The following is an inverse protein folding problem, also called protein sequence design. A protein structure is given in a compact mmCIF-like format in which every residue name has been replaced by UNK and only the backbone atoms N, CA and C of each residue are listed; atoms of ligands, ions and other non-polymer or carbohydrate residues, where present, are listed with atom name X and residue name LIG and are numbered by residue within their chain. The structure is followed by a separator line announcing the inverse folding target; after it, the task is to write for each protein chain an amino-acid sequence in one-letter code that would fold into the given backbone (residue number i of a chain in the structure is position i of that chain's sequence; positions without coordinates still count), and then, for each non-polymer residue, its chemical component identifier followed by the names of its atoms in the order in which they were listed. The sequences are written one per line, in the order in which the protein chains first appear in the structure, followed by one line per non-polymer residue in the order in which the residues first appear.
data_IF_076331167651
#
_entry.id   IF_076331167651
#
_cell.length_a   1.000
_cell.length_b   1.000
_cell.length_c   1.000
_cell.angle_alpha   90.00
_cell.angle_beta   90.00
_cell.angle_gamma   90.00
#
_symmetry.space_group_name_H-M   'P 1'
#
loop_
_entity.id
_entity.type
_entity.pdbx_description
1 polymer ?
#
# COMPACT_ATOMS: atom_id res chain seq x y z
N UNK A 1 -9.84 -16.21 2.57
CA UNK A 1 -9.90 -15.62 3.46
C UNK A 1 -8.70 -15.25 3.93
N UNK A 2 -8.41 -14.14 4.43
CA UNK A 2 -6.80 -13.89 5.27
C UNK A 2 -6.45 -14.57 6.57
N UNK A 3 -5.61 -15.35 6.39
CA UNK A 3 -4.64 -16.20 7.47
C UNK A 3 -4.25 -15.41 8.93
N UNK A 4 -4.70 -14.59 9.20
CA UNK A 4 -4.24 -14.24 10.40
C UNK A 4 -3.18 -14.57 11.30
N UNK A 5 -2.99 -15.86 11.62
CA UNK A 5 -2.10 -16.35 12.58
C UNK A 5 -1.30 -16.86 11.77
N UNK A 6 -1.14 -17.17 10.08
CA UNK A 6 -0.21 -17.63 9.77
C UNK A 6 0.99 -16.42 9.12
N UNK A 7 -0.41 -15.14 8.35
CA UNK A 7 0.51 -14.37 8.08
C UNK A 7 1.19 -12.92 9.73
N UNK A 8 0.74 -13.18 10.55
CA UNK A 8 1.21 -12.87 12.16
C UNK A 8 2.56 -13.39 12.47
N UNK A 9 2.78 -14.45 11.86
CA UNK A 9 3.41 -15.34 12.48
C UNK A 9 4.79 -15.50 11.71
N UNK A 10 5.01 -14.92 10.29
CA UNK A 10 5.82 -14.64 9.55
C UNK A 10 6.06 -13.15 9.80
N UNK A 11 5.25 -12.21 9.76
CA UNK A 11 5.72 -11.49 10.16
C UNK A 11 6.74 -10.68 11.35
N UNK A 12 6.32 -11.50 12.47
CA UNK A 12 7.07 -11.39 13.64
C UNK A 12 8.39 -12.15 13.43
N UNK A 13 8.88 -13.17 12.57
CA UNK A 13 9.67 -14.01 12.35
C UNK A 13 10.51 -13.11 11.43
N UNK A 14 10.09 -12.02 10.58
CA UNK A 14 11.06 -11.02 9.90
C UNK A 14 11.59 -9.93 10.91
N UNK A 15 12.54 -9.33 10.13
CA UNK A 15 12.85 -8.85 10.85
C UNK A 15 12.73 -7.02 10.00
N UNK A 16 13.18 -6.18 11.17
CA UNK A 16 12.80 -4.88 10.49
C UNK A 16 12.68 -4.21 9.41
N UNK A 17 13.90 -4.52 8.73
CA UNK A 17 14.24 -4.43 7.33
C UNK A 17 12.70 -4.90 6.54
N UNK A 18 13.09 -6.62 6.23
CA UNK A 18 11.87 -7.28 5.65
C UNK A 18 11.06 -6.91 5.92
N UNK A 19 10.46 -6.68 7.15
CA UNK A 19 9.04 -6.05 7.49
C UNK A 19 8.88 -4.73 6.35
N UNK A 20 9.72 -3.83 6.39
CA UNK A 20 9.48 -2.58 5.45
C UNK A 20 9.90 -2.88 4.28
N UNK A 21 10.57 -3.69 3.81
CA UNK A 21 10.32 -4.35 2.21
C UNK A 21 9.47 -4.76 2.11
N UNK A 22 8.44 -5.50 2.66
CA UNK A 22 7.04 -6.72 2.12
C UNK A 22 5.79 -5.30 2.26
N UNK A 23 6.34 -4.58 3.39
CA UNK A 23 5.16 -3.15 3.39
C UNK A 23 5.39 -2.31 2.31
N UNK A 24 6.85 -2.07 1.66
CA UNK A 24 6.95 -1.30 -0.02
C UNK A 24 6.61 -1.81 -0.94
N UNK A 25 5.96 -3.29 -1.09
CA UNK A 25 5.91 -4.00 -2.28
C UNK A 25 4.07 -3.96 -2.12
N UNK A 26 3.51 -4.29 -0.62
CA UNK A 26 1.97 -4.01 -0.64
C UNK A 26 1.81 -2.74 -1.13
N UNK A 27 2.49 -1.28 -0.59
CA UNK A 27 2.22 0.04 -1.42
C UNK A 27 2.32 0.43 -2.75
N UNK A 28 3.13 -0.51 -3.30
CA UNK A 28 3.65 -0.61 -4.70
C UNK A 28 2.96 -1.34 -5.37
N UNK A 29 1.69 -2.15 -4.67
CA UNK A 29 0.23 -2.57 -5.36
C UNK A 29 -0.73 -1.63 -5.39
N UNK A 30 -0.81 -1.21 -3.95
CA UNK A 30 -2.29 -0.11 -4.03
C UNK A 30 -1.89 1.00 -4.68
N UNK A 31 -0.91 1.77 -4.56
CA UNK A 31 -0.43 3.18 -5.93
C UNK A 31 -0.81 3.03 -6.65
N UNK A 32 -1.28 1.87 -7.27
CA UNK A 32 -2.05 2.22 -8.78
C UNK A 32 -3.50 2.64 -8.83
N UNK A 33 -4.06 2.51 -7.70
CA UNK A 33 -5.08 2.98 -7.37
C UNK A 33 -5.22 4.78 -7.68
N UNK A 34 -3.79 5.49 -6.93
CA UNK A 34 -4.16 7.00 -6.96
C UNK A 34 -3.39 7.17 -8.59
N UNK A 35 -2.97 6.45 -9.37
CA UNK A 35 -2.57 6.43 -10.35
C UNK A 35 -3.47 7.07 -12.05
N UNK A 36 -4.61 8.09 -11.64
CA UNK A 36 -5.65 8.12 -12.11
C UNK A 36 -5.94 10.14 -12.16
N UNK A 37 -6.53 10.20 -13.57
CA UNK A 37 -6.83 11.51 -13.43
C UNK A 37 -7.45 12.68 -12.56
N UNK A 38 -8.44 11.53 -11.91
CA UNK A 38 -9.41 11.75 -11.14
C UNK A 38 -8.67 12.09 -9.30
N UNK A 39 -7.39 11.16 -8.97
CA UNK A 39 -6.95 11.20 -7.70
C UNK A 39 -6.89 12.66 -7.13
N UNK A 40 -5.89 13.77 -7.63
CA UNK A 40 -5.29 14.81 -7.30
C UNK A 40 -6.89 15.81 -7.16
N UNK A 41 -7.69 15.79 -8.04
CA UNK A 41 -8.70 16.44 -8.20
C UNK A 41 -9.87 16.10 -7.00
N UNK A 42 -10.10 14.79 -6.14
CA UNK A 42 -11.11 14.06 -4.83
C UNK A 42 -10.19 14.55 -3.46
N UNK A 43 -8.63 14.44 -3.77
CA UNK A 43 -8.07 14.65 -2.44
C UNK A 43 -6.56 15.61 -3.61
N UNK A 44 -6.42 16.91 -2.79
CA UNK A 44 -5.18 17.68 -3.51
C UNK A 44 -4.21 17.36 -3.14
N UNK A 45 -2.88 16.83 -4.24
CA UNK A 45 -1.73 16.34 -4.17
C UNK A 45 -1.06 15.23 -3.37
N UNK A 46 -2.72 14.25 -3.87
CA UNK A 46 -2.33 12.58 -3.48
C UNK A 46 -1.35 12.53 -4.45
N UNK A 47 -1.06 12.34 -5.77
CA UNK A 47 -0.52 11.83 -6.17
C UNK A 47 1.29 12.13 -6.42
N UNK A 48 1.42 13.08 -6.39
CA UNK A 48 2.53 13.60 -5.75
C UNK A 48 2.73 12.70 -4.28
N UNK A 49 1.69 12.69 -3.44
CA UNK A 49 2.85 12.25 -2.08
C UNK A 49 2.91 10.39 -2.37
N UNK A 50 2.08 9.52 -3.05
CA UNK A 50 2.34 8.67 -3.15
C UNK A 50 3.65 7.86 -3.79
N UNK A 51 3.38 9.26 -5.06
CA UNK A 51 5.20 8.91 -5.54
C UNK A 51 6.19 9.17 -4.77
N UNK A 52 6.00 10.01 -3.74
CA UNK A 52 7.30 10.68 -3.48
C UNK A 52 7.14 9.58 -1.92
N UNK A 53 6.52 8.99 -1.62
CA UNK A 53 6.26 8.04 -0.68
C UNK A 53 6.89 6.71 -1.26
N UNK A 54 6.67 6.19 -2.32
CA UNK A 54 7.40 5.13 -3.40
C UNK A 54 8.66 5.53 -3.33
N UNK A 55 9.13 6.50 -3.72
CA UNK A 55 10.58 6.70 -4.05
C UNK A 55 11.19 6.52 -2.57
N UNK A 56 10.74 7.38 -1.37
CA UNK A 56 11.65 7.29 -0.61
C UNK A 56 11.91 5.60 0.10
N UNK A 57 10.40 4.64 -0.04
CA UNK A 57 10.88 3.35 0.35
C UNK A 57 11.74 2.93 -0.27
N UNK A 58 11.98 2.88 -1.96
CA UNK A 58 12.90 2.18 -3.11
C UNK A 58 14.11 2.81 -2.55
N UNK A 59 14.41 3.98 -2.53
CA UNK A 59 15.68 4.83 -2.02
C UNK A 59 16.12 3.81 -0.24
N UNK A 60 15.27 3.56 0.48
CA UNK A 60 15.88 3.04 1.90
C UNK A 60 15.90 1.39 1.40
N UNK A 61 15.12 0.94 0.38
CA UNK A 61 15.25 -0.51 0.28
C UNK A 61 16.90 -0.47 -0.53
N UNK A 62 16.84 0.13 -0.57
CA UNK A 62 18.28 0.45 -1.39
C UNK A 62 19.58 1.13 -1.29
N UNK A 63 19.26 1.40 -0.25
CA UNK A 63 20.28 2.32 0.66
C UNK A 63 20.39 3.51 0.33
N UNK A 64 19.94 3.99 -0.44
CA UNK A 64 20.15 5.17 -0.87
C UNK A 64 19.44 6.44 -0.47
N UNK A 65 20.22 7.41 -0.46
CA UNK A 65 19.74 8.39 0.38
C UNK A 65 17.91 9.03 -0.51
N UNK A 66 17.54 9.09 0.25
CA UNK A 66 15.66 9.37 -0.03
C UNK A 66 15.76 11.14 -0.46
N UNK A 67 14.91 11.67 -1.37
CA UNK A 67 15.04 13.21 -1.71
C UNK A 67 14.50 13.52 -0.75
N UNK A 68 13.01 13.13 -0.06
CA UNK A 68 12.33 13.72 0.93
C UNK A 68 12.90 13.16 2.86
N UNK A 69 12.77 14.10 3.33
CA UNK A 69 12.79 13.06 4.75
C UNK A 69 11.11 12.93 4.93
N UNK A 70 11.53 11.68 6.21
CA UNK A 70 10.26 11.10 6.50
C UNK A 70 9.50 12.28 7.21
N UNK A 71 10.09 13.14 8.23
CA UNK A 71 8.99 14.33 8.80
C UNK A 71 8.27 15.31 7.92
N UNK A 72 8.96 15.53 6.26
CA UNK A 72 8.44 16.20 5.15
C UNK A 72 6.96 15.29 5.09
N UNK A 73 7.26 14.01 4.94
CA UNK A 73 6.02 12.67 4.64
C UNK A 73 4.95 13.08 5.73
N UNK A 74 5.46 12.40 6.59
CA UNK A 74 4.69 13.03 7.59
C UNK A 74 3.50 14.23 7.88
N UNK A 75 4.36 15.31 7.81
CA UNK A 75 3.71 16.56 7.75
C UNK A 75 2.07 16.40 6.65
N UNK A 76 2.85 16.12 5.60
CA UNK A 76 2.01 16.00 4.09
C UNK A 76 0.78 14.81 4.49
N UNK A 77 0.93 13.51 5.15
CA UNK A 77 -0.01 12.67 5.37
C UNK A 77 -1.25 13.31 6.77
N UNK A 78 -0.27 13.96 7.60
CA UNK A 78 -1.50 14.78 8.65
C UNK A 78 -2.15 16.05 7.76
N UNK A 79 -1.72 16.53 7.38
CA UNK A 79 -2.78 17.43 6.44
C UNK A 79 -3.83 16.91 5.30
N UNK A 80 -3.77 15.28 5.11
CA UNK A 80 -4.77 14.92 4.16
C UNK A 80 -5.88 13.53 5.13
N UNK A 81 -4.93 12.93 6.42
CA UNK A 81 -5.66 11.93 7.08
C UNK A 81 -5.91 12.47 8.68
N UNK A 82 -5.42 14.17 8.59
CA UNK A 82 -5.52 14.83 10.14
C UNK A 82 -4.65 14.13 11.41
N UNK A 83 -4.82 14.98 12.38
CA UNK A 83 -3.98 14.45 13.66
C UNK A 83 -4.52 12.90 13.76
N UNK A 84 -3.49 12.02 14.50
CA UNK A 84 -3.58 11.04 15.25
C UNK A 84 -4.62 10.38 16.00
N UNK A 85 -3.89 11.23 16.71
CA UNK A 85 -4.96 11.88 18.60
C UNK A 85 -6.44 12.51 17.59
N UNK A 86 -7.08 12.61 16.86
CA UNK A 86 -8.45 12.91 16.19
C UNK A 86 -9.05 11.99 15.39
N UNK A 87 -10.25 11.85 16.04
CA UNK A 87 -11.24 11.11 14.80
C UNK A 87 -11.57 11.76 13.58
N UNK A 88 -10.92 10.40 12.57
CA UNK A 88 -10.90 11.08 10.98
C UNK A 88 -12.34 10.59 11.04
N UNK A 89 -12.91 11.52 10.16
CA UNK A 89 -14.09 11.65 9.33
C UNK A 89 -13.97 11.10 8.05
N UNK A 90 -14.26 9.85 7.54
CA UNK A 90 -13.73 9.46 6.40
C UNK A 90 -14.83 10.12 5.55
N UNK A 91 -14.22 10.89 4.12
CA UNK A 91 -14.76 10.87 2.68
C UNK A 91 -15.98 9.66 2.36
N UNK A 92 -17.14 10.12 2.31
CA UNK A 92 -17.56 9.36 1.11
C UNK A 92 -17.34 9.58 -0.61
N UNK A 93 -17.93 8.40 -0.97
CA UNK A 93 -17.41 8.33 -2.40
C UNK A 93 -16.44 7.96 -2.73
N UNK A 94 -15.38 8.63 -4.16
CA UNK A 94 -14.29 7.73 -4.69
C UNK A 94 -13.56 8.32 -3.94
N UNK A 95 -13.23 9.34 -2.58
CA UNK A 95 -12.52 9.66 -2.11
C UNK A 95 -11.85 9.24 -1.23
N UNK A 96 -12.74 7.91 -0.32
CA UNK A 96 -12.53 7.00 0.75
C UNK A 96 -11.46 6.16 0.16
N UNK A 97 -11.74 5.48 -0.98
CA UNK A 97 -10.48 5.11 -2.16
C UNK A 97 -9.08 5.26 -1.58
N UNK A 98 -9.24 6.66 -1.87
CA UNK A 98 -7.71 7.35 -2.07
C UNK A 98 -7.19 7.78 -0.46
N UNK A 99 -8.24 7.91 0.67
CA UNK A 99 -7.59 8.19 1.85
C UNK A 99 -7.58 6.92 2.34
N UNK A 100 -7.74 5.28 1.90
CA UNK A 100 -7.09 4.22 1.48
C UNK A 100 -5.76 3.90 1.51
N UNK A 101 -5.43 4.26 0.47
CA UNK A 101 -3.62 4.69 -0.37
C UNK A 101 -2.77 5.30 0.46
N UNK A 102 -3.60 6.69 0.78
CA UNK A 102 -2.55 7.33 1.58
C UNK A 102 -2.60 7.01 3.05
N UNK A 103 -3.58 6.39 3.75
CA UNK A 103 -3.11 5.39 5.44
C UNK A 103 -2.17 4.73 4.98
N UNK A 104 -2.19 3.50 4.01
CA UNK A 104 -1.68 2.65 3.68
C UNK A 104 -0.10 3.16 2.95
N UNK A 105 0.24 4.25 2.71
CA UNK A 105 1.10 4.86 2.44
C UNK A 105 2.02 4.84 3.45
N UNK A 106 1.30 5.97 4.60
CA UNK A 106 1.85 6.45 5.79
C UNK A 106 2.34 5.08 6.66
N UNK A 107 1.76 4.25 6.89
CA UNK A 107 1.95 3.08 7.88
C UNK A 107 3.39 2.34 7.30
N UNK A 108 3.20 2.43 5.57
CA UNK A 108 4.94 2.28 4.85
C UNK A 108 5.70 2.78 5.50
N UNK A 109 5.40 3.93 5.23
CA UNK A 109 6.33 5.32 5.77
C UNK A 109 7.12 4.79 6.95
N UNK A 110 6.02 4.66 8.08
CA UNK A 110 6.15 4.82 9.62
C UNK A 110 7.01 3.12 9.97
N UNK A 111 6.92 1.77 8.87
CA UNK A 111 7.07 0.97 9.33
C UNK A 111 8.62 0.89 8.67
N UNK A 112 9.15 1.71 8.02
CA UNK A 112 10.51 2.24 7.83
C UNK A 112 11.44 2.95 8.82
N UNK A 113 10.49 3.84 9.47
CA UNK A 113 10.97 4.79 10.27
C UNK A 113 10.87 4.48 11.78
N UNK A 114 9.89 3.66 12.23
CA UNK A 114 9.58 3.11 14.11
C UNK A 114 9.64 1.54 13.71
N UNK A 115 10.99 1.05 13.60
CA UNK A 115 11.09 -0.35 13.79
C UNK A 115 10.83 -1.05 14.87
N UNK A 116 11.01 -0.13 16.23
CA UNK A 116 10.34 -0.86 17.09
C UNK A 116 8.69 -1.56 17.30
N UNK A 117 8.42 -0.71 16.64
CA UNK A 117 6.33 -1.30 16.05
C UNK A 117 6.42 -1.43 14.85
N UNK A 118 7.50 -1.96 13.72
CA UNK A 118 7.51 -2.57 12.72
C UNK A 118 7.10 -3.81 12.40
N UNK A 119 6.68 -5.14 13.68
CA UNK A 119 5.87 -6.05 13.10
C UNK A 119 4.13 -5.55 13.05
N UNK A 120 3.76 -4.47 14.61
CA UNK A 120 2.43 -4.20 13.85
C UNK A 120 2.33 -3.55 12.72
N UNK A 121 2.97 -2.69 12.30
CA UNK A 121 2.22 -1.98 11.33
C UNK A 121 2.96 -2.65 9.84
N UNK A 122 3.75 -3.29 9.90
CA UNK A 122 3.89 -4.14 9.14
C UNK A 122 2.58 -5.18 8.64
N UNK A 123 2.09 -5.71 9.81
CA UNK A 123 0.71 -6.69 9.83
C UNK A 123 -0.70 -5.53 9.28
N UNK A 124 -0.50 -3.96 9.90
CA UNK A 124 -1.67 -3.43 9.42
C UNK A 124 -1.48 -2.96 8.04
N UNK A 125 -0.52 -2.92 7.43
CA UNK A 125 -0.24 -2.79 6.12
C UNK A 125 -1.05 -3.82 5.11
N UNK A 126 -0.22 -5.09 5.68
CA UNK A 126 -0.79 -6.28 5.27
C UNK A 126 -2.24 -6.37 4.95
N UNK A 127 -3.27 -6.21 6.30
CA UNK A 127 -4.31 -6.22 6.33
C UNK A 127 -5.16 -5.19 5.94
N UNK A 128 -4.74 -4.19 5.50
CA UNK A 128 -5.30 -2.82 5.25
C UNK A 128 -5.23 -3.24 3.42
N UNK A 129 -4.54 -3.78 3.05
CA UNK A 129 -4.29 -4.46 1.62
C UNK A 129 -5.27 -5.22 1.18
N UNK A 130 -4.96 -6.21 1.90
CA UNK A 130 -6.45 -7.26 1.59
C UNK A 130 -7.64 -7.01 2.30
N UNK A 131 -7.91 -6.13 2.79
CA UNK A 131 -9.37 -5.32 2.79
C UNK A 131 -9.46 -4.08 1.64
N UNK A 132 -8.26 -4.01 1.06
CA UNK A 132 -8.77 -2.73 -0.28
C UNK A 132 -8.84 -3.76 -0.97
N UNK A 133 -8.18 -5.15 -1.40
CA UNK A 133 -8.64 -5.54 -2.14
C UNK A 133 -9.84 -6.76 -2.62
N UNK A 134 -10.15 -6.54 -1.42
CA UNK A 134 -11.61 -7.32 -0.99
C UNK A 134 -13.00 -6.15 -0.99
N UNK A 135 -12.41 -4.96 -0.96
CA UNK A 135 -13.77 -4.46 -1.17
C UNK A 135 -13.48 -3.68 -2.78
N UNK A 136 -12.79 -3.64 -3.38
CA UNK A 136 -12.38 -3.92 -4.89
C UNK A 136 -13.45 -5.38 -5.62
N UNK A 137 -13.06 -6.14 -5.06
CA UNK A 137 -13.85 -7.31 -5.28
C UNK A 137 -15.22 -6.81 -5.50
N UNK A 138 -15.56 -6.69 -3.95
CA UNK A 138 -17.01 -6.92 -3.41
C UNK A 138 -17.95 -5.50 -4.02
N UNK A 139 -17.42 -4.85 -4.60
CA UNK A 139 -18.16 -3.48 -4.94
C UNK A 139 -19.18 -4.04 -5.94
N UNK A 140 -20.78 -4.07 -5.43
CA UNK A 140 -21.60 -4.46 -5.74
C UNK A 140 -21.96 -3.85 -7.07
N UNK A 141 -21.40 -3.01 -7.62
CA UNK A 141 -21.99 -1.88 -8.89
C UNK A 141 -21.15 -2.60 -9.62
N UNK A 142 -20.29 -3.07 -9.78
CA UNK A 142 -19.35 -3.47 -10.80
C UNK A 142 -19.02 -5.12 -10.35
N UNK A 143 -19.57 -5.89 -10.64
CA UNK A 143 -19.34 -7.69 -10.11
C UNK A 143 -17.98 -8.28 -11.05
N UNK A 144 -17.29 -8.74 -10.19
CA UNK A 144 -16.09 -9.03 -10.78
C UNK A 144 -16.06 -11.10 -10.53
N UNK A 145 -15.66 -11.51 -11.31
CA UNK A 145 -14.81 -12.85 -11.18
C UNK A 145 -13.26 -12.96 -10.14
N UNK A 146 -13.06 -12.11 -9.92
CA UNK A 146 -11.69 -12.15 -9.56
C UNK A 146 -11.95 -12.34 -8.39
N UNK A 147 -10.83 -13.01 -7.40
CA UNK A 147 -10.72 -13.63 -6.13
C UNK A 147 -9.45 -12.27 -5.85
N UNK A 148 -9.66 -11.20 -5.61
CA UNK A 148 -8.44 -9.81 -5.77
C UNK A 148 -7.93 -10.40 -4.51
N UNK A 149 -8.94 -10.86 -2.99
CA UNK A 149 -8.59 -10.77 -1.79
C UNK A 149 -7.48 -12.07 -1.63
N UNK A 150 -7.86 -13.27 -2.16
CA UNK A 150 -7.28 -14.28 -2.29
C UNK A 150 -6.11 -14.03 -2.68
N UNK A 151 -5.95 -13.61 -3.77
CA UNK A 151 -4.42 -13.12 -4.70
C UNK A 151 -3.58 -12.43 -4.53
N UNK A 152 -4.29 -11.08 -3.50
CA UNK A 152 -2.98 -10.67 -2.92
C UNK A 152 -3.08 -11.05 -1.22
N UNK A 153 -3.78 -12.23 -0.44
CA UNK A 153 -3.09 -12.61 0.49
C UNK A 153 -1.78 -13.88 0.18
N UNK A 154 -2.19 -14.27 -1.21
CA UNK A 154 -1.56 -15.61 -1.55
C UNK A 154 -0.01 -14.68 -2.02
N UNK A 155 -0.10 -13.48 -2.81
CA UNK A 155 0.99 -12.79 -2.61
C UNK A 155 1.79 -11.86 -1.63
N UNK A 156 1.23 -11.66 -0.68
CA UNK A 156 1.90 -10.85 0.56
C UNK A 156 2.42 -12.21 1.36
N UNK A 157 2.06 -13.48 0.89
CA UNK A 157 2.70 -14.67 1.61
C UNK A 157 4.00 -15.21 0.72
N UNK A 158 4.01 -14.47 -0.45
CA UNK A 158 4.92 -14.66 -1.70
C UNK A 158 6.52 -13.89 -1.04
N UNK A 159 5.68 -12.72 -0.98
CA UNK A 159 7.01 -11.50 -0.87
C UNK A 159 7.31 -11.73 0.70
N UNK A 160 6.61 -11.81 1.29
CA UNK A 160 7.23 -12.62 3.09
C UNK A 160 8.57 -13.80 2.78
N UNK A 161 8.05 -14.17 1.97
CA UNK A 161 9.10 -15.56 1.57
C UNK A 161 10.49 -15.22 0.81
N UNK A 162 9.85 -14.62 -0.41
CA UNK A 162 10.98 -13.69 -1.28
C UNK A 162 12.02 -13.31 -0.36
N UNK A 163 11.42 -11.95 0.69
CA UNK A 163 12.67 -11.45 0.99
C UNK A 163 13.35 -11.97 2.38
N UNK A 164 12.90 -13.63 2.36
CA UNK A 164 13.60 -14.43 3.89
C UNK A 164 15.20 -14.20 3.63
N UNK A 165 15.83 -14.11 4.64
CA UNK A 165 17.41 -14.03 4.82
C UNK A 165 17.85 -12.27 3.96
N UNK A 166 16.84 -11.51 3.40
CA UNK A 166 16.96 -10.20 3.60
C UNK A 166 17.38 -9.51 4.27
N UNK A 167 18.62 -9.21 5.10
CA UNK A 167 19.12 -8.93 6.33
C UNK A 167 19.50 -6.92 5.88
N UNK A 168 19.71 -6.43 4.38
CA UNK A 168 20.56 -5.81 4.35
C UNK A 168 20.06 -4.95 2.83
N UNK A 169 20.13 -3.83 2.58
CA UNK A 169 20.18 -2.85 1.31
C UNK A 169 20.13 -3.63 0.17
N UNK A 170 19.29 -3.79 -0.83
CA UNK A 170 19.49 -4.75 -2.13
C UNK A 170 19.87 -4.08 -3.61
N UNK A 171 20.36 -4.28 -4.32
CA UNK A 171 20.59 -3.93 -5.76
C UNK A 171 19.26 -3.44 -6.14
N UNK A 172 19.87 -2.27 -6.91
CA UNK A 172 17.78 -2.14 -7.65
C UNK A 172 17.27 -2.78 -8.86
N UNK A 173 18.57 -3.96 -8.94
CA UNK A 173 17.61 -4.41 -9.98
C UNK A 173 16.86 -5.79 -8.81
N UNK A 174 17.35 -6.41 -8.44
CA UNK A 174 16.99 -7.20 -7.41
C UNK A 174 15.33 -6.37 -6.88
N UNK A 175 15.82 -5.46 -6.64
CA UNK A 175 14.21 -4.50 -6.13
C UNK A 175 12.96 -4.40 -6.79
N UNK A 176 13.71 -4.21 -8.60
CA UNK A 176 12.99 -4.36 -9.56
C UNK A 176 12.29 -5.60 -9.70
N UNK A 177 13.05 -6.91 -9.81
CA UNK A 177 12.69 -7.82 -9.89
C UNK A 177 11.13 -8.24 -8.62
N UNK A 178 11.38 -7.85 -8.07
CA UNK A 178 10.28 -8.30 -6.74
C UNK A 178 8.99 -7.42 -7.01
N UNK A 179 9.11 -6.13 -7.12
CA UNK A 179 8.19 -4.90 -7.67
C UNK A 179 7.52 -6.13 -8.99
N UNK A 180 8.47 -6.41 -9.61
CA UNK A 180 8.12 -6.97 -10.98
C UNK A 180 6.96 -8.06 -11.18
N UNK A 181 6.98 -8.80 -9.80
CA UNK A 181 6.54 -9.80 -9.59
C UNK A 181 4.92 -9.66 -8.94
N UNK A 182 4.36 -8.16 -8.60
CA UNK A 182 2.96 -8.16 -8.51
C UNK A 182 2.89 -7.10 -9.58
N UNK A 183 3.26 -7.44 -10.71
CA UNK A 183 2.25 -6.77 -11.96
C UNK A 183 1.33 -7.08 -12.67
N UNK A 184 0.93 -8.21 -12.18
CA UNK A 184 -0.31 -8.99 -13.05
C UNK A 184 -1.88 -8.41 -11.90
N UNK A 185 -1.12 -8.39 -10.49
CA UNK A 185 -1.89 -7.99 -9.34
C UNK A 185 -2.56 -6.39 -9.75
N UNK A 186 -1.19 -5.38 -9.43
CA UNK A 186 -1.10 -4.16 -10.34
C UNK A 186 -2.75 -4.08 -11.05
N UNK A 187 -2.08 -4.29 -12.39
CA UNK A 187 -3.06 -4.34 -13.83
C UNK A 187 -4.24 -4.65 -12.89
N UNK A 188 -4.45 -5.64 -12.64
CA UNK A 188 -6.00 -6.01 -12.11
C UNK A 188 -6.49 -5.02 -10.87
N UNK A 189 -6.19 -4.20 -9.97
CA UNK A 189 -6.47 -3.32 -9.57
C UNK A 189 -6.95 -2.23 -9.95
N UNK A 190 -5.82 -1.53 -10.70
CA UNK A 190 -5.74 -0.71 -11.62
C UNK A 190 -6.92 -0.75 -12.30
N UNK A 191 -7.35 -2.43 -13.26
CA UNK A 191 -8.83 -2.33 -14.19
C UNK A 191 -9.50 -2.35 -12.90
N UNK A 192 -9.45 -3.00 -11.86
CA UNK A 192 -10.60 -3.04 -11.27
C UNK A 192 -11.55 -1.39 -10.68
N UNK A 193 -10.61 -0.65 -10.35
CA UNK A 193 -10.08 0.56 -9.44
C UNK A 193 -11.27 1.48 -10.57
N UNK A 194 -10.49 1.28 -12.28
CA UNK A 194 -11.19 2.34 -13.50
C UNK A 194 -12.91 1.75 -13.31
N UNK A 195 -13.21 0.32 -13.24
CA UNK A 195 -14.97 0.11 -13.42
C UNK A 195 -15.33 0.82 -11.67
N UNK A 196 -14.98 0.69 -11.23
CA UNK A 196 -15.64 1.58 -9.72
C UNK A 196 -15.97 2.82 -10.74
N UNK A 197 -14.47 3.39 -10.48
CA UNK A 197 -14.96 5.27 -11.24
C UNK A 197 -15.63 5.54 -12.30
N UNK A 198 -15.51 4.77 -13.22
CA UNK A 198 -16.46 4.82 -14.30
C UNK A 198 -18.03 5.01 -13.72
N UNK A 199 -18.35 3.83 -12.91
CA UNK A 199 -20.10 3.63 -12.50
C UNK A 199 -20.29 5.27 -11.47
N UNK A 200 -18.95 5.73 -10.90
CA UNK A 200 -19.70 7.18 -10.49
C UNK A 200 -19.98 8.41 -11.05
N UNK A 201 -19.07 8.56 -12.46
CA UNK A 201 -19.19 9.14 -13.84
C UNK A 201 -20.84 9.37 -13.78
N UNK A 202 -21.62 7.68 -14.12
CA UNK A 202 -22.70 7.72 -14.86
C UNK A 202 -24.09 7.50 -13.84
N UNK A 203 -23.47 7.29 -12.30
CA UNK A 203 -24.62 7.75 -11.29
C UNK A 203 -25.64 8.94 -11.31
N UNK A 204 -26.26 9.32 -11.82
CA UNK A 204 -27.31 9.84 -11.94
C UNK A 204 -27.94 9.79 -9.92
#
# INVERSE_FOLDING_TARGET
MFDDDLVRGLVVSADAFQRALVATLCLNRAAVLAATDQADREVAGLCRLIDDSLEYCRARAVGAPPRIGPELLATRFRDILGADDLPFEEPDGVAAWYIDVVSIADYVVRTWNEPDAGDSRCFDVLVACYSLAGMLQDDSRTPSSWELAELETARQISDLRAVDGITEPIAPDRLGALLAESQLLREAYARRFQDVLSDHEFGL
#
